data_IF_651041929280
#
_entry.id   IF_651041929280
#
_cell.length_a   1.000
_cell.length_b   1.000
_cell.length_c   1.000
_cell.angle_alpha   90.00
_cell.angle_beta   90.00
_cell.angle_gamma   90.00
#
_symmetry.space_group_name_H-M   'P 1'
#
loop_
_entity.id
_entity.type
_entity.pdbx_description
1 polymer ?
#
# COMPACT_ATOMS: atom_id res chain seq x y z
N UNK A 1 11.42 -6.55 18.94
CA UNK A 1 12.17 -6.06 19.80
C UNK A 1 11.91 -5.98 21.31
N UNK A 2 12.70 -6.36 22.39
CA UNK A 2 11.84 -6.07 23.72
C UNK A 2 12.32 -4.79 23.94
N UNK A 3 11.16 -4.39 24.59
CA UNK A 3 10.97 -2.94 25.31
C UNK A 3 12.49 -2.93 26.55
N UNK A 4 13.07 -1.69 26.07
CA UNK A 4 14.34 -1.81 26.67
C UNK A 4 14.44 -0.72 28.16
N UNK A 5 13.14 -0.05 28.30
CA UNK A 5 12.90 0.53 29.34
C UNK A 5 11.85 -0.29 30.13
N UNK A 6 11.83 -1.36 29.84
CA UNK A 6 11.06 -2.57 31.16
C UNK A 6 12.40 -2.56 32.22
N UNK A 7 13.16 -2.53 32.09
CA UNK A 7 14.43 -2.54 33.50
C UNK A 7 14.06 -1.27 34.01
N UNK A 8 13.35 -0.39 33.76
CA UNK A 8 12.69 1.05 34.68
C UNK A 8 11.54 1.05 34.81
N UNK A 9 10.70 -0.15 34.67
CA UNK A 9 9.60 -0.61 35.06
C UNK A 9 8.09 0.19 34.25
N UNK A 10 8.48 0.32 33.01
CA UNK A 10 7.72 0.72 32.11
C UNK A 10 7.08 -0.54 31.23
N UNK A 11 5.63 -0.55 31.32
CA UNK A 11 5.05 -1.58 30.41
C UNK A 11 5.14 -0.67 29.19
N UNK A 12 5.00 -2.48 28.05
CA UNK A 12 4.60 -2.27 26.40
C UNK A 12 3.70 -1.49 26.28
N UNK A 13 3.03 -1.34 27.15
CA UNK A 13 1.17 -0.46 27.09
C UNK A 13 1.67 0.75 26.94
N UNK A 14 2.14 1.02 28.20
CA UNK A 14 2.50 2.58 28.44
C UNK A 14 3.51 3.15 27.11
N UNK A 15 4.51 2.70 26.64
CA UNK A 15 5.47 2.99 25.93
C UNK A 15 4.80 3.29 24.65
N UNK A 16 4.22 2.10 24.32
CA UNK A 16 2.96 2.53 23.08
C UNK A 16 2.14 3.63 23.36
N UNK A 17 1.55 3.47 24.42
CA UNK A 17 0.35 5.29 24.72
C UNK A 17 1.51 6.13 24.41
N UNK A 18 2.48 6.22 25.41
CA UNK A 18 3.64 7.25 24.89
C UNK A 18 3.97 7.77 23.45
N UNK A 19 4.31 7.00 22.87
CA UNK A 19 4.52 7.48 21.21
C UNK A 19 3.35 7.14 20.98
N UNK A 20 1.93 7.23 20.96
CA UNK A 20 0.96 6.93 19.66
C UNK A 20 0.50 8.87 20.15
N UNK A 21 0.53 9.17 21.19
CA UNK A 21 0.33 10.22 22.01
C UNK A 21 1.37 11.71 21.86
N UNK A 22 2.93 11.20 21.62
CA UNK A 22 3.76 12.37 20.99
C UNK A 22 3.59 12.80 19.83
N UNK A 23 3.45 14.60 19.83
CA UNK A 23 3.73 15.49 18.72
C UNK A 23 5.53 15.33 18.03
N UNK A 24 5.99 15.12 18.93
CA UNK A 24 7.50 15.21 17.94
C UNK A 24 7.52 13.89 17.24
N UNK A 25 7.00 12.49 17.58
CA UNK A 25 7.00 11.26 17.07
C UNK A 25 6.01 11.68 15.40
N UNK A 26 4.90 12.68 16.07
CA UNK A 26 3.97 12.78 14.54
C UNK A 26 4.66 13.78 13.62
N UNK A 27 5.33 14.16 14.24
CA UNK A 27 5.87 15.19 13.16
C UNK A 27 7.11 14.61 12.31
N UNK A 28 7.95 14.15 13.11
CA UNK A 28 9.09 13.55 12.30
C UNK A 28 8.64 12.16 11.61
N UNK A 29 7.52 11.59 12.00
CA UNK A 29 6.56 10.49 10.98
C UNK A 29 6.27 11.53 9.36
N UNK A 30 5.61 12.30 9.42
CA UNK A 30 5.02 13.43 8.51
C UNK A 30 6.50 13.91 7.96
N UNK A 31 7.67 13.96 8.59
CA UNK A 31 9.12 14.46 7.55
C UNK A 31 9.30 13.21 6.75
N UNK A 32 9.35 11.78 7.33
CA UNK A 32 9.34 10.70 6.75
C UNK A 32 8.78 10.66 5.54
N UNK A 33 7.53 10.41 5.92
CA UNK A 33 6.59 10.03 4.95
C UNK A 33 6.62 11.27 3.74
N UNK A 34 7.35 12.89 4.03
CA UNK A 34 7.79 12.97 2.55
C UNK A 34 8.42 12.76 1.87
N UNK A 35 9.72 12.73 2.60
CA UNK A 35 10.89 11.85 1.88
C UNK A 35 10.17 10.40 1.12
N UNK A 36 9.62 10.01 1.42
CA UNK A 36 8.92 8.35 0.77
C UNK A 36 8.32 9.10 -0.47
N UNK A 37 7.51 10.17 -0.16
CA UNK A 37 6.31 10.49 -0.53
C UNK A 37 7.41 10.92 -2.11
N UNK A 38 8.26 11.67 -2.48
CA UNK A 38 9.11 12.12 -3.31
C UNK A 38 10.22 11.00 -3.51
N UNK A 39 10.79 10.50 -2.90
CA UNK A 39 11.63 9.18 -3.50
C UNK A 39 10.15 8.52 -4.21
N UNK A 40 9.26 7.56 -4.17
CA UNK A 40 7.83 7.11 -5.03
C UNK A 40 7.93 7.72 -6.11
N UNK A 41 7.78 9.57 -6.16
CA UNK A 41 7.20 9.74 -6.98
C UNK A 41 8.60 9.71 -8.37
N UNK A 42 10.28 9.90 -7.77
CA UNK A 42 10.88 9.65 -8.48
C UNK A 42 11.61 8.81 -9.17
N UNK A 43 10.63 7.04 -8.78
CA UNK A 43 10.86 6.11 -9.42
C UNK A 43 9.68 5.77 -10.09
N UNK A 44 8.61 6.44 -9.66
CA UNK A 44 7.44 6.14 -10.76
C UNK A 44 7.95 6.02 -12.44
N UNK A 45 6.70 5.95 -13.33
CA UNK A 45 7.53 5.43 -14.45
C UNK A 45 6.66 6.87 -15.42
N UNK A 46 8.00 6.92 -16.13
CA UNK A 46 7.81 8.42 -16.35
C UNK A 46 6.83 8.48 -17.77
N UNK A 47 6.70 7.83 -18.45
CA UNK A 47 4.75 7.47 -19.51
C UNK A 47 3.56 8.03 -18.80
N UNK A 48 3.67 7.70 -17.58
CA UNK A 48 3.01 8.16 -16.74
C UNK A 48 2.58 9.24 -15.66
N UNK A 49 3.25 10.46 -15.92
CA UNK A 49 3.22 10.95 -14.92
C UNK A 49 2.18 11.94 -14.44
N UNK A 50 1.01 11.48 -14.97
CA UNK A 50 -0.45 11.84 -13.94
C UNK A 50 -0.17 10.18 -12.52
N UNK A 51 0.56 9.57 -12.48
CA UNK A 51 0.67 8.90 -11.64
C UNK A 51 1.56 9.15 -10.16
N UNK A 52 3.02 9.78 -10.79
CA UNK A 52 3.79 9.81 -10.37
C UNK A 52 2.70 11.40 -9.42
N UNK A 53 2.47 12.17 -10.37
CA UNK A 53 1.64 13.32 -9.45
C UNK A 53 0.73 13.19 -8.34
N UNK A 54 0.07 11.53 -8.68
CA UNK A 54 -1.04 11.46 -7.41
C UNK A 54 -0.47 10.96 -6.21
N UNK A 55 0.63 10.81 -5.97
CA UNK A 55 1.29 10.38 -4.99
C UNK A 55 1.58 11.49 -3.79
N UNK A 56 0.72 10.96 -2.80
CA UNK A 56 1.11 12.27 -1.93
C UNK A 56 1.31 11.81 -0.48
N UNK A 57 1.37 12.63 0.73
CA UNK A 57 0.94 12.31 1.93
C UNK A 57 -0.45 12.38 2.16
N UNK A 58 -0.89 11.39 2.93
CA UNK A 58 -2.27 11.55 3.41
C UNK A 58 -2.56 11.47 4.72
N UNK A 59 -3.83 12.17 4.60
CA UNK A 59 -4.12 12.93 6.00
C UNK A 59 -5.01 11.99 6.58
N UNK A 60 -4.77 11.11 8.05
CA UNK A 60 -5.49 9.87 8.31
C UNK A 60 -6.18 10.62 9.45
N UNK A 61 -7.32 10.49 9.54
CA UNK A 61 -8.17 11.10 10.69
C UNK A 61 -7.84 10.01 11.94
N UNK A 62 -7.49 10.77 12.72
CA UNK A 62 -6.99 10.23 14.62
C UNK A 62 -5.60 9.04 14.42
N UNK A 63 -4.95 9.51 12.96
CA UNK A 63 -3.70 7.88 12.64
C UNK A 63 -2.57 8.70 12.27
N UNK A 64 -2.06 8.28 12.18
CA UNK A 64 -0.26 8.46 12.03
C UNK A 64 -0.04 8.70 10.48
N UNK A 65 0.67 9.57 9.96
CA UNK A 65 0.70 9.91 8.69
C UNK A 65 1.48 8.50 7.92
N UNK A 66 0.53 8.77 6.70
CA UNK A 66 0.94 7.91 5.71
C UNK A 66 1.29 8.00 4.25
N UNK A 67 2.00 7.35 3.25
CA UNK A 67 1.97 7.89 1.52
C UNK A 67 0.79 6.75 1.25
N UNK A 68 0.49 7.35 0.17
CA UNK A 68 -0.59 7.01 -1.14
C UNK A 68 -0.73 7.15 -2.10
N UNK A 69 -1.27 6.88 -3.11
CA UNK A 69 -1.97 7.25 -4.89
C UNK A 69 -2.95 6.94 -4.71
N UNK A 70 -3.93 7.46 -4.98
CA UNK A 70 -5.27 7.26 -5.75
C UNK A 70 -5.17 6.73 -7.24
N UNK A 71 -4.29 6.89 -7.72
CA UNK A 71 -4.32 6.41 -9.41
C UNK A 71 -4.32 5.21 -9.70
N UNK A 72 -5.86 4.62 -10.00
CA UNK A 72 -5.68 3.19 -10.11
C UNK A 72 -4.27 1.93 -10.30
N UNK A 73 -3.55 2.94 -11.40
CA UNK A 73 -2.54 1.70 -11.62
C UNK A 73 -1.64 1.68 -10.43
N UNK A 74 -1.51 2.28 -8.91
CA UNK A 74 -1.16 1.84 -8.12
C UNK A 74 -1.53 0.45 -7.55
N UNK A 75 -2.93 0.11 -7.84
CA UNK A 75 -3.31 -0.85 -7.49
C UNK A 75 -2.80 -2.67 -8.71
N UNK A 76 -1.97 -1.77 -9.38
CA UNK A 76 -1.34 -2.78 -10.40
C UNK A 76 -0.02 -3.29 -9.62
N UNK A 77 -0.11 -4.38 -9.57
CA UNK A 77 1.55 -5.49 -9.63
C UNK A 77 2.33 -5.02 -10.80
N UNK A 78 3.54 -4.71 -10.72
CA UNK A 78 4.44 -3.91 -11.84
C UNK A 78 4.56 -5.10 -13.07
N UNK A 79 4.68 -6.25 -12.01
CA UNK A 79 5.21 -7.63 -12.93
C UNK A 79 3.81 -8.31 -13.83
N UNK A 80 2.58 -8.13 -13.69
CA UNK A 80 1.74 -9.13 -13.53
C UNK A 80 0.80 -8.45 -14.92
N UNK A 81 0.96 -7.77 -15.55
CA UNK A 81 0.28 -7.09 -16.80
C UNK A 81 1.38 -6.65 -17.50
N UNK A 82 2.00 -7.10 -18.77
CA UNK A 82 2.81 -6.69 -19.95
C UNK A 82 1.59 -5.84 -20.68
N UNK A 83 2.32 -5.53 -21.67
CA UNK A 83 0.92 -5.00 -22.78
C UNK A 83 0.74 -5.98 -23.13
N UNK A 84 -0.69 -5.86 -23.34
CA UNK A 84 -2.01 -6.92 -24.07
C UNK A 84 -1.16 -7.12 -25.49
N UNK A 85 -0.24 -7.93 -26.14
CA UNK A 85 0.01 -8.38 -27.24
C UNK A 85 -1.64 -9.00 -27.71
N UNK A 86 -1.47 -8.77 -29.36
CA UNK A 86 -2.42 -9.53 -30.19
C UNK A 86 -2.84 -10.48 -30.13
N UNK A 87 -1.63 -11.48 -29.61
CA UNK A 87 -1.35 -12.82 -29.38
C UNK A 87 -2.10 -13.06 -27.76
N UNK A 88 -2.22 -12.42 -27.24
CA UNK A 88 -3.16 -12.84 -26.28
C UNK A 88 -1.71 -13.00 -24.70
N UNK A 89 -2.35 -13.43 -23.61
CA UNK A 89 -0.83 -13.66 -22.57
C UNK A 89 -0.83 -14.60 -23.05
N UNK A 90 0.93 -15.14 -22.86
CA UNK A 90 1.75 -16.60 -23.77
C UNK A 90 1.37 -17.65 -22.62
N UNK A 91 0.29 -17.40 -21.33
CA UNK A 91 -0.17 -18.73 -20.88
C UNK A 91 -1.76 -18.77 -21.07
N UNK A 92 -2.12 -18.42 -22.18
CA UNK A 92 -3.15 -19.19 -22.44
C UNK A 92 -4.69 -18.41 -21.59
N UNK A 93 -5.84 -18.86 -22.33
CA UNK A 93 -7.19 -18.04 -21.33
C UNK A 93 -7.48 -19.28 -20.29
N UNK A 94 -6.80 -20.27 -20.10
CA UNK A 94 -7.07 -21.52 -18.88
C UNK A 94 -5.30 -21.46 -18.11
N UNK A 95 -4.83 -20.41 -17.73
CA UNK A 95 -3.68 -20.43 -16.60
C UNK A 95 -4.56 -20.13 -15.54
N UNK A 96 -4.30 -21.75 -14.44
CA UNK A 96 -4.39 -21.17 -13.03
C UNK A 96 -4.02 -20.11 -12.42
N UNK A 97 -4.96 -19.45 -11.86
CA UNK A 97 -4.49 -18.29 -11.18
C UNK A 97 -4.25 -18.47 -9.70
N UNK A 98 -2.65 -18.10 -9.50
CA UNK A 98 -2.17 -18.33 -8.64
C UNK A 98 -2.92 -18.30 -6.96
N UNK A 99 -2.72 -18.72 -5.89
CA UNK A 99 -3.87 -18.71 -5.01
C UNK A 99 -4.06 -17.07 -4.15
N UNK A 100 -2.92 -16.25 -4.43
CA UNK A 100 -2.85 -14.85 -3.75
C UNK A 100 -3.92 -14.13 -4.78
N UNK A 101 -3.87 -14.75 -5.92
CA UNK A 101 -4.86 -13.19 -6.75
C UNK A 101 -6.30 -13.16 -5.78
N UNK A 102 -6.94 -12.00 -5.82
CA UNK A 102 -8.15 -11.64 -5.16
C UNK A 102 -9.26 -12.48 -6.16
N UNK A 103 -10.25 -13.13 -5.54
CA UNK A 103 -10.91 -14.23 -6.08
C UNK A 103 -11.85 -13.67 -7.07
N UNK A 104 -12.18 -14.03 -8.23
CA UNK A 104 -13.53 -13.75 -9.19
C UNK A 104 -14.23 -13.92 -8.11
N UNK A 105 -15.19 -12.81 -8.06
CA UNK A 105 -16.96 -12.85 -7.84
C UNK A 105 -17.29 -14.18 -7.90
N UNK A 106 -17.75 -14.85 -7.69
CA UNK A 106 -18.87 -15.97 -7.67
C UNK A 106 -20.09 -15.51 -8.52
N UNK A 107 -20.58 -16.14 -9.61
CA UNK A 107 -21.67 -15.71 -10.31
C UNK A 107 -22.71 -16.48 -9.53
N UNK A 108 -23.42 -15.63 -9.43
CA UNK A 108 -24.66 -16.27 -8.72
C UNK A 108 -25.32 -17.33 -9.91
N UNK A 109 -25.41 -19.17 -9.02
CA UNK A 109 -26.39 -19.57 -9.90
C UNK A 109 -27.89 -19.37 -10.15
N UNK A 110 -28.18 -18.59 -10.55
CA UNK A 110 -29.87 -18.71 -11.18
C UNK A 110 -30.44 -20.38 -12.03
N UNK A 111 -31.11 -20.41 -10.77
CA UNK A 111 -31.47 -21.76 -11.00
C UNK A 111 -32.39 -21.80 -12.19
N UNK A 112 -33.23 -23.19 -12.83
CA UNK A 112 -34.14 -23.84 -13.23
C UNK A 112 -34.27 -24.22 -14.66
N UNK A 113 -34.98 -24.87 -15.09
CA UNK A 113 -35.75 -25.59 -14.75
C UNK A 113 -35.57 -27.27 -14.43
#
# INVERSE_FOLDING_TARGET
>A
MANPLSKFGISDSELAAAIASSAEVDAGLREMAQEAADYWRSVSPVDTGEYAASVKVQKVKNGKATVGSKHWRAHFIEFGTGPDTKDGSKFGPDTPTPAFAPELKRQRITAAP
#
